data_IF_180425220142
#
_entry.id   IF_180425220142
#
_cell.length_a   1.000
_cell.length_b   1.000
_cell.length_c   1.000
_cell.angle_alpha   90.00
_cell.angle_beta   90.00
_cell.angle_gamma   90.00
#
_symmetry.space_group_name_H-M   'P 1'
#
loop_
_entity.id
_entity.type
_entity.pdbx_description
1 polymer ?
#
# COMPACT_ATOMS: atom_id res chain seq x y z
N UNK A 1 -1.42 12.02 -18.67
CA UNK A 1 -0.72 11.38 -19.25
C UNK A 1 0.27 10.60 -17.73
N UNK A 2 0.56 9.54 -17.38
CA UNK A 2 1.21 8.58 -16.46
C UNK A 2 2.26 8.17 -17.25
N UNK A 3 3.58 8.90 -17.27
CA UNK A 3 4.39 8.34 -18.09
C UNK A 3 5.74 7.48 -16.94
N UNK A 4 5.85 6.28 -17.52
CA UNK A 4 6.82 5.40 -17.21
C UNK A 4 8.08 5.88 -17.47
N UNK A 5 8.98 5.92 -16.47
CA UNK A 5 10.24 6.15 -16.42
C UNK A 5 11.15 4.81 -15.79
N UNK A 6 12.12 4.72 -16.49
CA UNK A 6 13.04 3.51 -16.12
C UNK A 6 14.26 4.27 -15.94
N UNK A 7 14.75 4.54 -14.89
CA UNK A 7 15.86 5.10 -14.78
C UNK A 7 16.94 3.66 -13.97
N UNK A 8 17.89 4.02 -14.57
CA UNK A 8 19.16 2.88 -13.74
C UNK A 8 19.80 3.45 -12.46
N UNK A 9 19.34 3.02 -11.19
CA UNK A 9 20.09 3.20 -9.87
C UNK A 9 21.08 2.77 -9.96
N UNK A 10 22.26 2.56 -10.19
CA UNK A 10 23.35 1.75 -9.80
C UNK A 10 24.05 1.89 -8.57
N UNK A 11 24.21 2.63 -7.67
CA UNK A 11 24.30 2.64 -6.42
C UNK A 11 23.60 3.35 -4.97
N UNK A 12 21.93 3.28 -5.24
CA UNK A 12 21.14 2.91 -4.54
C UNK A 12 20.75 2.37 -3.70
N UNK A 13 20.41 2.17 -2.30
CA UNK A 13 19.27 1.41 -1.88
C UNK A 13 17.72 1.41 -1.95
N UNK A 14 16.85 0.57 -1.57
CA UNK A 14 15.11 1.25 -0.97
C UNK A 14 15.35 1.83 -0.69
N UNK A 15 16.22 2.40 1.01
CA UNK A 15 16.48 3.02 2.12
C UNK A 15 16.39 4.27 1.76
N UNK A 16 17.66 3.97 0.93
CA UNK A 16 18.40 6.08 0.34
C UNK A 16 17.38 6.81 -0.40
N UNK A 17 17.01 5.51 -1.22
CA UNK A 17 15.89 6.19 -2.39
C UNK A 17 14.35 7.08 -1.44
N UNK A 18 14.01 6.18 -0.17
CA UNK A 18 13.26 6.83 0.49
C UNK A 18 13.63 7.67 1.13
N UNK A 19 14.72 7.87 1.99
CA UNK A 19 14.59 9.81 2.85
C UNK A 19 15.27 10.65 1.23
N UNK A 20 16.21 9.76 -0.14
CA UNK A 20 15.83 10.89 -0.53
C UNK A 20 14.63 11.90 -1.21
N UNK A 21 13.68 10.59 -1.74
CA UNK A 21 12.39 11.61 -2.05
C UNK A 21 11.38 11.81 -0.67
N UNK A 22 11.83 12.49 0.72
CA UNK A 22 11.33 13.14 1.15
C UNK A 22 9.88 13.91 1.07
N UNK A 23 10.53 15.18 0.26
CA UNK A 23 9.48 15.77 -0.35
C UNK A 23 8.45 15.63 -0.81
N UNK A 24 8.64 14.53 -1.55
CA UNK A 24 7.57 13.91 -1.93
C UNK A 24 6.15 12.75 -1.13
N UNK A 25 6.55 13.07 0.13
CA UNK A 25 5.67 12.60 1.50
C UNK A 25 5.79 10.75 1.13
N UNK A 26 6.79 10.19 1.23
CA UNK A 26 6.47 8.55 1.05
C UNK A 26 5.90 8.40 2.19
N UNK A 27 5.09 7.39 1.98
CA UNK A 27 4.21 6.90 2.83
C UNK A 27 4.51 5.50 3.44
N UNK A 28 5.02 4.29 2.72
CA UNK A 28 5.22 3.22 3.02
C UNK A 28 6.61 2.57 1.98
N UNK A 29 7.54 1.78 2.46
CA UNK A 29 8.17 1.03 1.92
C UNK A 29 8.49 -0.40 2.52
N UNK A 30 7.71 -1.04 1.11
CA UNK A 30 7.92 -2.93 1.07
C UNK A 30 9.32 -3.26 0.26
N UNK A 31 10.03 -4.25 1.46
CA UNK A 31 11.25 -4.54 0.28
C UNK A 31 10.89 -6.16 0.52
N UNK A 32 11.59 -7.31 -0.03
CA UNK A 32 11.50 -8.27 -0.34
C UNK A 32 12.73 -8.62 0.60
N UNK A 33 13.03 -9.47 1.30
CA UNK A 33 14.39 -10.13 1.92
C UNK A 33 13.90 -11.71 1.37
N UNK A 34 14.54 -12.14 0.65
CA UNK A 34 14.48 -13.69 0.21
C UNK A 34 15.77 -14.18 -0.45
N UNK A 35 16.25 -14.39 0.10
CA UNK A 35 17.44 -15.64 0.35
C UNK A 35 17.86 -16.26 -0.93
N UNK A 36 17.53 -16.07 -2.17
CA UNK A 36 17.81 -16.58 -3.62
C UNK A 36 18.31 -15.71 -4.47
N UNK A 37 19.48 -16.36 -5.14
CA UNK A 37 20.23 -16.02 -6.33
C UNK A 37 19.66 -15.70 -7.36
N UNK A 38 18.64 -16.07 -7.71
CA UNK A 38 18.11 -15.95 -9.24
C UNK A 38 16.64 -15.45 -9.43
N UNK A 39 15.92 -15.07 -8.33
CA UNK A 39 14.82 -14.25 -8.09
C UNK A 39 14.81 -12.83 -8.41
N UNK A 40 13.99 -12.18 -9.36
CA UNK A 40 14.65 -10.73 -9.44
C UNK A 40 13.70 -9.89 -7.75
N UNK A 41 14.40 -9.24 -7.34
CA UNK A 41 13.90 -8.62 -6.32
C UNK A 41 13.13 -7.01 -6.74
N UNK A 42 12.11 -7.33 -5.74
CA UNK A 42 11.58 -5.98 -5.85
C UNK A 42 11.41 -5.30 -4.66
N UNK A 43 11.53 -3.76 -4.79
CA UNK A 43 11.02 -2.90 -3.58
C UNK A 43 9.46 -2.13 -4.56
N UNK A 44 9.12 -1.83 -3.30
CA UNK A 44 7.86 -0.46 -4.03
C UNK A 44 7.84 0.42 -2.92
N UNK A 45 7.88 1.67 -3.12
CA UNK A 45 7.81 2.14 -2.55
C UNK A 45 6.60 3.33 -2.58
N UNK A 46 5.60 3.86 -1.60
CA UNK A 46 4.23 4.75 -1.83
C UNK A 46 4.48 6.19 -1.50
N UNK A 47 4.49 6.80 -2.40
CA UNK A 47 4.53 8.31 -2.41
C UNK A 47 3.20 9.23 -2.51
N UNK A 48 3.22 10.21 -2.22
CA UNK A 48 1.99 11.64 -2.57
C UNK A 48 0.70 11.02 -1.34
N UNK A 49 -0.36 11.37 -2.18
CA UNK A 49 -1.78 11.33 -1.60
C UNK A 49 -2.27 9.84 -1.36
N UNK A 50 -2.88 9.39 -0.92
CA UNK A 50 -3.19 8.24 -0.18
C UNK A 50 -4.56 8.19 0.41
N UNK A 51 -5.29 7.67 0.13
CA UNK A 51 -6.60 7.25 0.96
C UNK A 51 -5.93 6.15 2.39
N UNK A 52 -6.93 6.66 3.39
CA UNK A 52 -6.03 5.98 4.53
C UNK A 52 -7.27 5.56 5.11
N UNK A 53 -7.43 3.82 5.37
CA UNK A 53 -8.65 3.89 6.00
C UNK A 53 -7.86 2.99 7.72
N UNK A 54 -8.38 3.25 8.52
CA UNK A 54 -8.39 3.07 10.08
C UNK A 54 -9.34 2.14 10.53
N UNK A 55 -9.14 1.64 11.67
CA UNK A 55 -10.34 0.59 12.20
C UNK A 55 -9.97 0.83 14.03
N UNK A 56 -11.29 1.51 14.51
CA UNK A 56 -11.22 2.20 16.23
C UNK A 56 -12.75 1.99 16.74
N UNK A 57 -12.84 0.72 17.59
CA UNK A 57 -13.64 0.60 18.28
C UNK A 57 -14.84 0.34 17.47
N UNK A 58 -14.56 -1.19 17.02
CA UNK A 58 -15.79 -0.84 15.74
C UNK A 58 -16.33 -0.26 14.91
N UNK A 59 -15.44 0.65 14.69
CA UNK A 59 -15.83 1.53 13.46
C UNK A 59 -14.68 1.68 12.40
N UNK A 60 -15.12 1.40 11.11
CA UNK A 60 -13.99 1.91 9.80
C UNK A 60 -14.22 3.07 9.84
N UNK A 61 -13.05 3.50 9.37
CA UNK A 61 -12.68 5.41 9.15
C UNK A 61 -12.64 5.47 7.49
N UNK A 62 -12.91 6.24 6.65
CA UNK A 62 -11.59 6.79 5.45
C UNK A 62 -11.40 8.37 5.71
N UNK A 63 -10.22 8.44 6.00
CA UNK A 63 -9.83 9.80 5.66
C UNK A 63 -9.74 10.53 6.86
N UNK A 64 -10.27 9.65 8.28
CA UNK A 64 -10.65 10.29 9.20
C UNK A 64 -12.01 10.34 9.66
N UNK A 65 -13.03 10.28 8.94
CA UNK A 65 -14.45 9.99 8.84
C UNK A 65 -14.98 8.86 9.03
N UNK A 66 -16.02 8.32 10.06
CA UNK A 66 -16.42 7.40 10.30
C UNK A 66 -17.38 6.73 8.86
N UNK A 67 -17.16 5.79 8.38
CA UNK A 67 -17.89 5.22 6.94
C UNK A 67 -19.11 3.94 8.02
N UNK A 68 -18.49 3.01 8.33
CA UNK A 68 -19.66 2.22 8.68
C UNK A 68 -19.05 1.36 10.19
N UNK A 69 -20.20 1.22 10.89
CA UNK A 69 -20.04 0.03 12.07
C UNK A 69 -19.76 -1.74 11.61
N UNK A 70 -18.59 -2.04 12.35
CA UNK A 70 -18.10 -3.17 12.06
C UNK A 70 -18.76 -4.17 13.35
N UNK A 71 -19.52 -5.30 12.83
CA UNK A 71 -19.67 -6.12 14.03
C UNK A 71 -19.64 -7.67 13.58
N UNK A 72 -19.14 -7.96 12.27
CA UNK A 72 -18.81 -9.22 12.06
C UNK A 72 -17.36 -9.09 11.38
N UNK A 73 -16.58 -10.19 10.75
CA UNK A 73 -15.71 -10.27 9.98
C UNK A 73 -16.06 -9.97 8.25
N UNK A 74 -17.21 -10.25 8.12
CA UNK A 74 -18.17 -9.88 6.91
C UNK A 74 -17.82 -8.57 6.59
N UNK A 75 -18.29 -8.17 7.40
CA UNK A 75 -18.75 -6.10 7.47
C UNK A 75 -17.48 -5.64 7.32
N UNK A 76 -16.18 -6.55 8.08
CA UNK A 76 -14.59 -5.66 7.43
C UNK A 76 -13.96 -6.03 6.21
N UNK A 77 -14.57 -7.32 5.65
CA UNK A 77 -13.97 -7.53 4.35
C UNK A 77 -14.80 -6.84 3.43
N UNK A 78 -16.15 -6.45 3.55
CA UNK A 78 -16.73 -5.64 2.49
C UNK A 78 -16.34 -3.99 2.83
N UNK A 79 -15.58 -3.53 3.92
CA UNK A 79 -15.54 -2.12 3.83
C UNK A 79 -13.78 -1.95 3.34
N UNK A 80 -13.16 -3.27 3.22
CA UNK A 80 -11.93 -3.11 2.90
C UNK A 80 -12.37 -3.36 1.32
N UNK A 81 -12.78 -3.88 0.36
CA UNK A 81 -13.47 -4.08 -0.83
C UNK A 81 -14.20 -2.84 -1.37
N UNK A 82 -15.01 -2.45 -0.74
CA UNK A 82 -15.33 -1.08 -0.82
C UNK A 82 -14.78 -0.02 -0.98
N UNK A 83 -13.59 0.01 -0.31
CA UNK A 83 -12.54 0.66 0.11
C UNK A 83 -11.14 0.78 -1.32
N UNK A 84 -11.10 -0.21 -1.38
CA UNK A 84 -10.70 -0.50 -2.75
C UNK A 84 -11.05 -0.27 -4.30
N UNK A 85 -12.77 -0.44 -4.94
CA UNK A 85 -13.73 -0.57 -6.00
C UNK A 85 -12.70 1.23 -6.23
N UNK A 86 -12.72 1.95 -5.36
CA UNK A 86 -12.72 3.53 -5.39
C UNK A 86 -10.94 3.91 -6.02
N UNK A 87 -10.23 2.78 -6.18
CA UNK A 87 -8.66 3.50 -6.41
C UNK A 87 -8.34 3.27 -7.43
N UNK A 88 -7.78 4.41 -7.54
CA UNK A 88 -6.90 4.49 -9.79
C UNK A 88 -6.22 3.63 -10.06
N UNK A 89 -7.01 2.81 -11.50
CA UNK A 89 -6.43 2.08 -11.81
C UNK A 89 -4.90 2.26 -11.86
N UNK A 90 -4.05 1.50 -11.97
CA UNK A 90 -1.81 1.88 -12.11
C UNK A 90 -2.12 1.56 -13.55
N UNK A 91 -1.56 3.12 -14.05
CA UNK A 91 -1.51 3.03 -15.49
C UNK A 91 -0.03 3.83 -15.62
N UNK A 92 0.27 3.01 -16.48
CA UNK A 92 0.46 1.77 -17.48
C UNK A 92 0.81 0.81 -16.80
N UNK A 93 -0.18 -0.53 -17.27
CA UNK A 93 0.13 -1.78 -16.85
C UNK A 93 1.67 -2.15 -17.01
N UNK A 94 2.19 -2.29 -16.26
CA UNK A 94 3.61 -2.89 -15.76
C UNK A 94 3.48 -4.12 -15.93
N UNK A 95 3.92 -5.28 -16.96
CA UNK A 95 3.34 -6.77 -16.75
C UNK A 95 4.61 -7.12 -15.88
N UNK A 96 4.77 -8.61 -15.00
CA UNK A 96 5.01 -9.02 -14.31
C UNK A 96 6.18 -8.82 -12.77
N UNK A 97 5.25 -7.51 -12.32
CA UNK A 97 5.30 -7.49 -10.86
C UNK A 97 4.44 -7.37 -10.10
N UNK A 98 4.76 -7.90 -8.96
CA UNK A 98 4.22 -8.89 -7.83
C UNK A 98 3.30 -8.24 -7.30
N UNK A 99 3.45 -6.48 -7.24
CA UNK A 99 1.97 -5.74 -6.51
C UNK A 99 2.10 -4.35 -7.35
N UNK A 100 1.07 -4.38 -7.86
CA UNK A 100 0.13 -3.63 -8.61
C UNK A 100 -0.26 -2.55 -7.61
N UNK A 101 -1.15 -2.54 -6.31
CA UNK A 101 -1.22 -1.48 -5.78
C UNK A 101 -2.40 -2.00 -5.14
N UNK A 102 -3.09 -1.48 -3.86
CA UNK A 102 -4.07 -1.95 -3.19
C UNK A 102 -4.05 -0.98 -1.93
N UNK A 103 -3.93 -1.81 -0.55
CA UNK A 103 -4.10 -1.35 0.59
C UNK A 103 -2.45 -2.12 1.48
N UNK A 104 -2.06 -0.93 1.88
CA UNK A 104 -0.40 -1.11 2.70
C UNK A 104 -0.76 -0.63 4.16
N UNK A 105 -0.22 -1.90 5.11
CA UNK A 105 -0.93 -1.31 6.43
C UNK A 105 -0.24 -2.31 7.02
N UNK A 106 -1.08 -2.13 8.99
CA UNK A 106 -0.65 -3.41 9.37
C UNK A 106 -2.31 -3.74 10.12
N UNK A 107 -2.17 -4.79 11.13
CA UNK A 107 -3.48 -4.51 11.97
C UNK A 107 -2.78 -5.32 13.28
N UNK A 108 -3.59 -4.66 14.46
CA UNK A 108 -3.21 -5.24 15.40
C UNK A 108 -3.96 -6.35 16.00
N UNK A 109 -3.43 -6.89 17.39
CA UNK A 109 -4.48 -8.75 17.51
C UNK A 109 -5.78 -8.20 17.57
N UNK A 110 -6.43 -7.21 18.40
CA UNK A 110 -8.07 -7.24 18.37
C UNK A 110 -8.49 -7.18 17.07
N UNK A 111 -7.91 -7.37 16.05
CA UNK A 111 -9.00 -7.65 14.90
C UNK A 111 -9.02 -9.15 14.76
N UNK A 112 -8.84 -9.85 15.22
CA UNK A 112 -9.34 -11.40 15.70
C UNK A 112 -10.43 -11.45 15.96
N UNK A 113 -10.67 -9.97 16.79
CA UNK A 113 -12.58 -10.07 17.36
C UNK A 113 -13.78 -10.20 16.32
N UNK A 114 -13.42 -9.82 15.16
CA UNK A 114 -14.12 -9.57 14.00
C UNK A 114 -14.42 -10.94 13.20
#
# INVERSE_FOLDING_TARGET
MKNNFDIAIDSETPASVFLKLRSLQPKFLLESIEGGTTQSRYSFLGLGQTSEVSIKKGIFYINGKADSKLNSLDDLMTAFREALIDLPDLLPEIKNIPFGGGLVGFSSYDVVRY
#
